data_IF_798616227248
#
_entry.id   IF_798616227248
#
_cell.length_a   1.000
_cell.length_b   1.000
_cell.length_c   1.000
_cell.angle_alpha   90.00
_cell.angle_beta   90.00
_cell.angle_gamma   90.00
#
_symmetry.space_group_name_H-M   'P 1'
#
loop_
_entity.id
_entity.type
_entity.pdbx_description
1 polymer ?
#
# COMPACT_ATOMS: atom_id res chain seq x y z
N UNK A 1 -21.43 -15.81 11.51
CA UNK A 1 -20.92 -17.64 11.46
C UNK A 1 -22.31 -18.25 10.87
N UNK A 2 -22.84 -18.06 11.66
CA UNK A 2 -24.07 -19.35 11.23
C UNK A 2 -24.28 -19.78 9.96
N UNK A 3 -24.37 -19.17 9.01
CA UNK A 3 -24.04 -19.21 7.38
C UNK A 3 -23.04 -20.39 7.45
N UNK A 4 -21.87 -19.88 7.52
CA UNK A 4 -20.87 -20.38 7.32
C UNK A 4 -20.70 -21.64 7.61
N UNK A 5 -20.79 -22.14 8.77
CA UNK A 5 -21.03 -23.17 9.84
C UNK A 5 -22.23 -24.41 9.21
N UNK A 6 -22.85 -23.89 8.78
CA UNK A 6 -24.04 -24.40 8.01
C UNK A 6 -23.41 -24.93 6.75
N UNK A 7 -22.73 -24.45 5.67
CA UNK A 7 -22.65 -25.44 4.63
C UNK A 7 -20.41 -25.69 5.17
N UNK A 8 -20.10 -25.58 6.12
CA UNK A 8 -18.97 -26.42 6.55
C UNK A 8 -17.67 -25.70 5.46
N UNK A 9 -17.45 -24.80 5.89
CA UNK A 9 -16.59 -23.65 4.97
C UNK A 9 -16.34 -23.35 6.66
N UNK A 10 -14.60 -23.73 6.42
CA UNK A 10 -13.59 -23.16 7.21
C UNK A 10 -13.55 -21.89 6.56
N UNK A 11 -13.41 -20.93 8.09
CA UNK A 11 -13.49 -19.76 8.30
C UNK A 11 -12.63 -19.21 9.65
N UNK A 12 -11.77 -18.24 9.59
CA UNK A 12 -11.31 -16.97 10.79
C UNK A 12 -12.26 -15.87 10.90
N UNK A 13 -12.45 -16.07 12.15
CA UNK A 13 -13.02 -14.52 12.44
C UNK A 13 -12.13 -13.74 13.49
N UNK A 14 -11.66 -12.76 13.44
CA UNK A 14 -11.03 -11.84 14.57
C UNK A 14 -11.47 -10.38 14.26
N UNK A 15 -11.65 -10.19 15.71
CA UNK A 15 -11.91 -8.84 16.17
C UNK A 15 -10.89 -7.93 15.38
N UNK A 16 -11.58 -6.94 14.67
CA UNK A 16 -10.28 -5.48 14.41
C UNK A 16 -10.77 -4.84 14.70
N UNK A 17 -9.62 -4.04 16.15
CA UNK A 17 -9.83 -3.57 17.40
C UNK A 17 -9.49 -1.66 16.95
N UNK A 18 -8.04 -2.38 16.37
CA UNK A 18 -6.97 -1.20 16.32
C UNK A 18 -6.63 -1.83 14.93
N UNK A 19 -5.92 -0.26 14.10
CA UNK A 19 -5.13 0.11 12.65
C UNK A 19 -4.43 0.54 12.68
N UNK A 20 -3.31 0.16 11.29
CA UNK A 20 -1.96 1.10 11.67
C UNK A 20 -2.46 2.36 10.86
N UNK A 21 -2.14 3.91 11.57
CA UNK A 21 -2.64 4.86 10.51
C UNK A 21 -1.38 4.91 9.97
N UNK A 22 -1.46 4.99 8.55
CA UNK A 22 -0.71 5.24 7.45
C UNK A 22 -0.92 5.61 5.97
N UNK A 23 -2.34 6.66 6.03
CA UNK A 23 -3.05 6.86 5.15
C UNK A 23 -3.10 8.57 4.69
N UNK A 24 -2.42 9.02 4.81
CA UNK A 24 -2.17 10.62 5.30
C UNK A 24 -2.34 11.79 3.98
N UNK A 25 -1.96 10.45 2.58
CA UNK A 25 -1.56 10.81 1.43
C UNK A 25 -0.90 12.16 0.82
N UNK A 26 -0.22 12.45 1.86
CA UNK A 26 0.90 13.44 1.87
C UNK A 26 2.06 13.73 0.94
N UNK A 27 2.60 14.02 0.37
CA UNK A 27 3.92 14.53 0.03
C UNK A 27 4.74 14.71 1.41
N UNK A 28 5.98 13.62 1.27
CA UNK A 28 6.52 13.71 2.68
C UNK A 28 8.41 14.49 2.76
N UNK A 29 8.01 14.10 1.06
CA UNK A 29 9.48 14.70 0.41
C UNK A 29 10.87 14.20 0.70
N UNK A 30 10.71 12.70 0.86
CA UNK A 30 11.87 12.15 1.79
C UNK A 30 12.99 11.54 0.39
N UNK A 31 13.99 11.56 0.82
CA UNK A 31 15.43 11.48 0.21
C UNK A 31 15.23 9.85 0.09
N UNK A 32 16.44 9.44 -1.18
CA UNK A 32 16.52 7.67 -1.44
C UNK A 32 16.91 7.10 -0.24
N UNK A 33 17.40 7.94 0.71
CA UNK A 33 17.69 6.86 1.70
C UNK A 33 16.40 6.49 2.60
N UNK A 34 15.77 7.63 3.19
CA UNK A 34 14.35 7.56 3.82
C UNK A 34 13.06 6.66 2.91
N UNK A 35 13.24 6.70 1.65
CA UNK A 35 12.35 5.80 1.00
C UNK A 35 12.67 4.41 1.08
N UNK A 36 14.17 4.08 1.05
CA UNK A 36 14.72 2.72 1.36
C UNK A 36 14.19 2.11 2.96
N UNK A 37 14.07 3.26 3.84
CA UNK A 37 14.07 2.55 5.09
C UNK A 37 12.68 1.91 5.00
N UNK A 38 11.91 3.05 4.64
CA UNK A 38 10.01 2.88 4.55
C UNK A 38 9.81 1.72 3.89
N UNK A 39 10.59 1.06 2.60
CA UNK A 39 9.97 0.60 1.94
C UNK A 39 10.74 -0.68 2.77
N UNK A 40 11.98 -1.15 3.22
CA UNK A 40 12.39 -2.06 3.69
C UNK A 40 11.18 -2.72 4.65
N UNK A 41 10.80 -1.56 5.30
CA UNK A 41 10.04 -1.74 6.82
C UNK A 41 8.47 -2.31 6.57
N UNK A 42 8.13 -2.07 5.43
CA UNK A 42 7.03 -2.22 4.54
C UNK A 42 6.40 -3.75 4.92
N UNK A 43 5.38 -3.62 5.52
CA UNK A 43 4.26 -5.01 6.06
C UNK A 43 3.50 -5.00 4.18
N UNK A 44 3.08 -4.18 3.46
CA UNK A 44 2.22 -4.12 2.19
C UNK A 44 2.99 -4.57 1.16
N UNK A 45 4.69 -4.44 1.35
CA UNK A 45 5.20 -4.51 -0.14
C UNK A 45 5.34 -5.24 -1.34
N UNK A 46 4.64 -6.93 -0.40
CA UNK A 46 4.60 -8.02 -1.62
C UNK A 46 3.04 -8.63 -1.34
N UNK A 47 2.15 -7.37 -0.96
CA UNK A 47 0.55 -7.83 -1.32
C UNK A 47 0.12 -6.91 -2.77
N UNK A 48 1.12 -7.55 -3.81
CA UNK A 48 0.52 -7.24 -5.06
C UNK A 48 -0.81 -7.46 -5.38
N UNK A 49 -1.28 -6.23 -6.31
CA UNK A 49 -2.52 -5.48 -6.55
C UNK A 49 -2.79 -5.56 -7.61
N UNK A 50 -3.57 -6.40 -8.40
CA UNK A 50 -3.99 -6.05 -9.96
C UNK A 50 -5.68 -5.11 -9.86
N UNK A 51 -5.47 -3.81 -10.88
CA UNK A 51 -6.54 -3.41 -10.84
C UNK A 51 -6.34 -2.54 -12.55
N UNK A 52 -7.51 -2.58 -12.97
CA UNK A 52 -7.52 -2.27 -14.41
C UNK A 52 -6.54 -2.23 -14.87
N UNK A 53 -5.85 -3.88 -15.52
CA UNK A 53 -4.57 -4.07 -16.09
C UNK A 53 -3.27 -3.91 -15.70
N UNK A 54 -3.14 -3.17 -14.43
CA UNK A 54 -2.08 -2.66 -13.82
C UNK A 54 -1.44 -3.50 -12.71
N UNK A 55 -0.44 -4.05 -12.56
CA UNK A 55 0.03 -4.52 -11.79
C UNK A 55 0.43 -3.77 -10.49
N UNK A 56 0.42 -3.66 -9.13
CA UNK A 56 0.99 -2.55 -8.06
C UNK A 56 1.35 -3.41 -7.00
N UNK A 57 2.64 -3.08 -6.48
CA UNK A 57 3.67 -3.74 -5.56
C UNK A 57 2.44 -3.76 -3.89
N UNK A 58 1.32 -2.71 -4.05
CA UNK A 58 0.43 -3.02 -2.89
C UNK A 58 -0.66 -2.00 -3.03
N UNK A 59 -1.77 -2.41 -2.35
CA UNK A 59 -3.05 -2.53 -2.02
C UNK A 59 -3.08 -0.19 -2.18
N UNK A 60 -2.11 -0.34 -1.56
CA UNK A 60 -2.23 1.71 -1.07
C UNK A 60 -1.78 1.97 -2.21
N UNK A 61 -0.94 2.31 -3.05
CA UNK A 61 -0.54 2.14 -4.35
C UNK A 61 -1.98 2.41 -5.25
N UNK A 62 -2.17 1.20 -5.72
CA UNK A 62 -3.24 0.70 -6.51
C UNK A 62 -4.59 1.77 -5.98
N UNK A 63 -5.07 1.79 -4.87
CA UNK A 63 -6.33 2.23 -4.68
C UNK A 63 -5.49 4.08 -4.75
N UNK A 64 -4.63 4.73 -4.31
CA UNK A 64 -4.31 5.74 -4.30
C UNK A 64 -4.39 6.56 -5.33
N UNK A 65 -3.75 5.73 -6.75
CA UNK A 65 -3.45 6.56 -8.05
C UNK A 65 -5.33 6.07 -8.72
N UNK A 66 -6.50 5.04 -8.55
CA UNK A 66 -7.38 5.33 -8.82
C UNK A 66 -8.12 6.20 -8.40
N UNK A 67 -8.29 6.51 -6.76
CA UNK A 67 -8.75 7.81 -6.40
C UNK A 67 -8.17 9.20 -6.98
N UNK A 68 -6.89 9.07 -7.94
CA UNK A 68 -6.41 10.00 -8.14
C UNK A 68 -6.09 10.98 -6.90
N UNK A 69 -5.13 10.19 -6.15
CA UNK A 69 -5.15 10.74 -4.49
C UNK A 69 -3.23 10.92 -4.40
N UNK A 70 -2.81 10.12 -5.74
CA UNK A 70 -1.69 10.35 -5.69
C UNK A 70 -1.09 11.11 -7.31
N UNK A 71 -0.53 11.57 -7.72
CA UNK A 71 0.03 11.88 -9.23
C UNK A 71 0.17 10.42 -10.00
N UNK A 72 -0.10 10.42 -11.41
CA UNK A 72 -0.04 9.16 -12.33
C UNK A 72 1.19 9.10 -12.18
N UNK A 73 2.24 8.00 -11.84
CA UNK A 73 3.65 7.61 -12.39
C UNK A 73 4.10 6.09 -12.52
N UNK A 74 4.21 6.15 -13.91
CA UNK A 74 4.61 4.55 -14.71
C UNK A 74 5.38 3.83 -14.00
N UNK A 75 6.40 4.50 -12.92
CA UNK A 75 7.33 3.61 -11.81
C UNK A 75 6.22 2.93 -10.71
N UNK A 76 5.31 3.67 -10.72
CA UNK A 76 4.64 2.67 -9.82
C UNK A 76 3.56 1.32 -9.79
N UNK A 77 3.58 1.02 -11.25
CA UNK A 77 3.14 -0.28 -11.52
C UNK A 77 3.84 -0.82 -12.66
N UNK A 78 3.42 -2.24 -13.12
CA UNK A 78 3.60 -2.76 -14.76
C UNK A 78 1.89 -2.73 -15.47
N UNK A 79 2.00 -2.20 -16.31
CA UNK A 79 1.33 -2.11 -17.30
C UNK A 79 1.25 -3.45 -18.01
N UNK A 80 -0.14 -4.22 -17.79
CA UNK A 80 -0.28 -5.72 -18.22
C UNK A 80 -0.59 -5.50 -19.76
N UNK A 81 -1.12 -4.66 -20.41
CA UNK A 81 -1.46 -4.99 -22.09
C UNK A 81 -0.16 -4.35 -22.84
N UNK A 82 1.18 -3.56 -22.21
CA UNK A 82 2.76 -3.64 -23.04
C UNK A 82 3.09 -4.97 -23.76
N UNK A 83 4.45 -5.16 -24.04
CA UNK A 83 5.17 -6.12 -24.43
C UNK A 83 4.93 -7.17 -23.62
N UNK A 84 4.93 -8.33 -24.12
CA UNK A 84 4.96 -9.30 -23.53
C UNK A 84 6.13 -9.85 -22.59
N UNK A 85 7.65 -9.32 -23.31
CA UNK A 85 8.92 -9.43 -22.91
C UNK A 85 9.09 -8.48 -21.80
N UNK A 86 8.49 -7.19 -22.12
CA UNK A 86 8.91 -5.83 -21.58
C UNK A 86 8.25 -5.97 -19.95
N UNK A 87 7.05 -6.97 -20.08
CA UNK A 87 5.89 -7.20 -18.65
C UNK A 87 6.94 -8.28 -18.12
N UNK A 88 7.33 -9.21 -18.53
CA UNK A 88 8.14 -10.76 -17.83
C UNK A 88 9.41 -9.84 -17.33
N UNK A 89 10.29 -8.88 -17.65
CA UNK A 89 11.22 -8.32 -17.60
C UNK A 89 10.87 -7.52 -16.26
N UNK A 90 9.45 -6.49 -16.11
CA UNK A 90 9.09 -6.14 -15.32
C UNK A 90 8.89 -6.44 -13.72
N UNK A 91 8.06 -7.69 -14.05
CA UNK A 91 7.73 -8.68 -13.24
C UNK A 91 8.76 -8.94 -12.57
N UNK A 92 9.77 -9.72 -13.06
CA UNK A 92 10.81 -10.37 -12.28
C UNK A 92 11.86 -8.94 -11.33
N UNK A 93 11.88 -8.12 -12.17
CA UNK A 93 12.29 -7.02 -11.27
C UNK A 93 11.50 -6.35 -10.13
N UNK A 94 10.14 -6.61 -10.16
CA UNK A 94 9.00 -6.48 -8.82
C UNK A 94 9.43 -7.35 -8.08
N UNK A 95 9.63 -8.61 -8.29
CA UNK A 95 9.80 -9.71 -7.50
C UNK A 95 11.11 -9.68 -7.08
N UNK A 96 11.86 -9.52 -7.64
CA UNK A 96 13.61 -9.88 -6.93
C UNK A 96 13.76 -8.53 -6.39
N UNK A 97 13.80 -7.32 -6.25
CA UNK A 97 13.87 -6.82 -5.02
C UNK A 97 14.05 -5.25 -5.53
N UNK A 98 13.15 -4.41 -5.82
CA UNK A 98 12.83 -2.80 -5.99
C UNK A 98 12.99 -2.23 -4.50
N UNK A 99 13.96 -1.27 -4.55
CA UNK A 99 14.19 -1.04 -3.05
C UNK A 99 13.52 0.27 -2.75
N UNK A 100 12.15 0.94 -3.54
CA UNK A 100 11.29 1.38 -3.03
C UNK A 100 10.46 2.04 -4.54
N UNK A 101 9.40 2.93 -4.52
CA UNK A 101 8.84 2.97 -5.36
C UNK A 101 8.24 4.85 -5.25
N UNK A 102 8.21 5.58 -6.04
CA UNK A 102 7.96 6.97 -5.72
C UNK A 102 6.52 7.22 -4.88
N UNK A 103 5.47 6.37 -5.02
CA UNK A 103 4.34 6.50 -4.09
C UNK A 103 4.70 5.96 -3.08
N UNK A 104 5.61 5.51 -2.48
CA UNK A 104 6.28 5.61 -0.85
C UNK A 104 6.25 6.88 0.05
N UNK A 105 6.69 8.22 -0.88
CA UNK A 105 6.93 8.95 -0.55
C UNK A 105 5.56 9.65 -0.02
N UNK A 106 4.10 9.30 -0.31
CA UNK A 106 2.75 10.00 -0.24
C UNK A 106 2.19 8.79 0.86
N UNK A 107 3.06 7.69 1.38
CA UNK A 107 2.36 6.42 2.50
C UNK A 107 3.27 7.24 4.36
N UNK A 108 2.76 7.23 4.76
CA UNK A 108 3.23 7.51 6.08
C UNK A 108 3.93 5.99 6.99
N UNK A 109 3.99 4.99 5.48
CA UNK A 109 4.81 3.89 6.12
C UNK A 109 3.79 2.51 6.61
N UNK A 110 4.31 1.68 7.04
CA UNK A 110 3.31 0.58 7.67
C UNK A 110 4.62 -0.62 7.69
N UNK A 111 5.19 -0.45 8.89
CA UNK A 111 5.79 -1.12 9.37
C UNK A 111 5.64 -2.29 10.02
N UNK A 112 6.30 -3.01 10.28
CA UNK A 112 5.66 -4.90 10.67
C UNK A 112 5.32 -4.94 12.26
N UNK A 113 6.21 -3.82 13.16
CA UNK A 113 6.29 -3.14 14.41
C UNK A 113 5.55 -2.18 14.65
N UNK A 114 4.66 -1.69 14.33
CA UNK A 114 3.70 0.07 14.23
C UNK A 114 4.30 0.17 15.79
N UNK A 115 5.46 0.02 16.86
CA UNK A 115 6.00 0.54 17.99
C UNK A 115 7.48 1.25 17.10
N UNK A 116 7.83 0.86 16.44
CA UNK A 116 9.02 1.33 15.94
C UNK A 116 8.65 2.58 15.33
N UNK A 117 9.52 3.67 15.49
CA UNK A 117 9.30 4.81 14.94
C UNK A 117 10.38 4.74 13.59
N UNK A 118 10.90 4.01 13.13
CA UNK A 118 11.63 4.20 12.03
C UNK A 118 10.81 3.92 10.92
N UNK A 119 10.65 4.92 9.68
CA UNK A 119 10.02 4.67 8.42
C UNK A 119 8.49 4.65 8.61
N UNK A 120 7.95 5.27 9.84
CA UNK A 120 6.95 5.66 10.26
C UNK A 120 6.61 7.27 10.65
N UNK A 121 5.90 7.31 9.98
CA UNK A 121 5.08 8.97 10.39
C UNK A 121 3.74 9.10 10.94
N UNK A 122 3.08 7.83 10.92
CA UNK A 122 2.01 7.80 11.14
C UNK A 122 1.61 8.34 12.58
N UNK A 123 0.15 8.11 12.91
CA UNK A 123 -0.69 8.29 14.25
C UNK A 123 0.32 7.40 15.28
N UNK A 124 0.35 6.06 14.71
CA UNK A 124 0.61 4.64 15.46
C UNK A 124 -0.49 3.84 15.42
N UNK A 125 -1.21 3.22 16.54
CA UNK A 125 -2.33 2.10 16.04
C UNK A 125 -3.33 3.25 16.93
N UNK A 126 -4.49 3.43 15.66
CA UNK A 126 -5.93 3.96 15.83
C UNK A 126 -6.81 2.72 15.74
N UNK A 127 -7.94 3.15 16.96
CA UNK A 127 -9.46 2.43 16.31
C UNK A 127 -9.55 2.32 14.90
N UNK A 128 -10.62 1.50 14.57
CA UNK A 128 -10.98 0.93 13.23
C UNK A 128 -12.23 1.95 13.27
N UNK A 129 -12.93 2.45 13.99
CA UNK A 129 -13.73 3.28 13.63
C UNK A 129 -13.36 4.94 13.62
N UNK A 130 -12.45 5.07 13.92
CA UNK A 130 -11.69 6.45 14.12
C UNK A 130 -11.29 6.84 12.37
N UNK A 131 -10.80 5.44 11.98
CA UNK A 131 -10.61 5.68 10.45
C UNK A 131 -11.43 5.95 9.60
N UNK A 132 -12.38 6.20 9.76
CA UNK A 132 -13.61 6.70 9.12
C UNK A 132 -14.06 7.91 9.19
N UNK A 133 -13.34 8.57 10.51
CA UNK A 133 -13.94 9.80 10.59
C UNK A 133 -12.63 10.59 10.52
N UNK A 134 -11.36 10.27 10.36
CA UNK A 134 -10.51 11.05 10.51
C UNK A 134 -9.89 10.81 8.65
N UNK A 135 -10.07 11.03 7.97
CA UNK A 135 -9.44 10.71 6.79
C UNK A 135 -9.34 12.20 5.86
N UNK A 136 -8.00 13.10 6.39
CA UNK A 136 -7.51 13.87 5.94
C UNK A 136 -8.07 14.18 4.44
N UNK A 137 -8.27 15.06 4.15
CA UNK A 137 -8.19 15.30 2.52
C UNK A 137 -7.10 15.25 2.17
N UNK A 138 -7.20 14.27 0.80
CA UNK A 138 -6.40 14.42 -0.20
C UNK A 138 -6.64 15.39 -1.40
N UNK A 139 -5.50 15.71 -2.10
CA UNK A 139 -5.32 16.59 -3.33
C UNK A 139 -5.90 15.80 -4.41
N UNK A 140 -6.89 15.60 -5.44
CA UNK A 140 -6.60 15.17 -6.57
C UNK A 140 -6.28 15.59 -7.76
N UNK A 141 -5.29 14.67 -8.14
CA UNK A 141 -4.51 15.09 -9.19
C UNK A 141 -5.59 14.14 -10.56
N UNK A 142 -5.67 15.51 -11.58
CA UNK A 142 -6.16 15.15 -13.26
C UNK A 142 -5.49 15.33 -14.25
#
# INVERSE_FOLDING_TARGET
KEKLTKYNLAFVATEVKNWTDCSSLREHHRTPTQLREVYKQCCAKFLYTLLDGRLYSCPFIANAAKLKAIKDNPANYIDLYADAQLVKSKIKKLVGGVKFLPACDFCDGRPYDATSKKGYDGKGMISAAIQTSDVLPYKVYE
#
